data_IF_714761467690
#
_entry.id   IF_714761467690
#
_cell.length_a   1.000
_cell.length_b   1.000
_cell.length_c   1.000
_cell.angle_alpha   90.00
_cell.angle_beta   90.00
_cell.angle_gamma   90.00
#
_symmetry.space_group_name_H-M   'P 1'
#
loop_
_entity.id
_entity.type
_entity.pdbx_description
1 polymer ?
#
# COMPACT_ATOMS: atom_id res chain seq x y z
N UNK A 1 33.32 11.67 -26.94
CA UNK A 1 32.86 10.67 -25.70
C UNK A 1 31.71 10.04 -25.83
N UNK A 2 31.05 8.96 -27.34
CA UNK A 2 29.62 8.84 -27.16
C UNK A 2 29.32 8.34 -26.02
N UNK A 3 27.88 8.88 -25.58
CA UNK A 3 27.05 8.36 -23.98
C UNK A 3 26.98 6.76 -23.94
N UNK A 4 27.52 6.06 -23.23
CA UNK A 4 27.48 4.92 -23.75
C UNK A 4 25.63 4.20 -23.34
N UNK A 5 25.51 3.80 -24.21
CA UNK A 5 24.20 3.24 -24.31
C UNK A 5 24.03 1.81 -24.08
N UNK A 6 23.94 1.99 -22.66
CA UNK A 6 22.72 0.61 -22.05
C UNK A 6 22.38 0.70 -20.77
N UNK A 7 21.25 1.57 -20.63
CA UNK A 7 20.32 1.29 -19.59
C UNK A 7 19.16 1.15 -20.59
N UNK A 8 18.78 0.07 -20.47
CA UNK A 8 17.45 -0.63 -21.13
C UNK A 8 16.22 -0.05 -20.51
N UNK A 9 15.71 1.37 -20.28
CA UNK A 9 14.78 2.24 -19.58
C UNK A 9 13.43 1.25 -19.83
N UNK A 10 13.14 0.08 -18.85
CA UNK A 10 11.93 -0.28 -18.74
C UNK A 10 11.15 0.02 -17.83
N UNK A 11 9.55 0.31 -17.61
CA UNK A 11 8.79 0.29 -16.87
C UNK A 11 7.85 -0.38 -16.65
N UNK A 12 6.59 -0.33 -15.42
CA UNK A 12 5.67 -1.14 -15.29
C UNK A 12 4.65 -0.10 -15.09
N UNK A 13 3.29 -0.45 -15.93
CA UNK A 13 1.79 0.77 -15.69
C UNK A 13 1.35 -0.79 -15.12
N UNK A 14 0.29 -0.85 -13.82
CA UNK A 14 -1.26 -1.03 -13.86
C UNK A 14 -2.17 -0.89 -13.92
N UNK A 15 -2.99 -1.47 -14.47
CA UNK A 15 -4.27 -0.91 -15.00
C UNK A 15 -5.06 -1.36 -13.64
N UNK A 16 -5.99 -0.78 -12.90
CA UNK A 16 -7.09 -1.70 -11.86
C UNK A 16 -8.02 -0.51 -11.27
N UNK A 17 -9.14 -1.30 -11.13
CA UNK A 17 -10.33 -1.12 -10.78
C UNK A 17 -10.31 -0.10 -9.45
N UNK A 18 -11.06 1.01 -9.14
CA UNK A 18 -10.81 1.78 -8.27
C UNK A 18 -10.66 1.52 -6.73
N UNK A 19 -11.75 0.22 -6.26
CA UNK A 19 -12.51 0.04 -5.17
C UNK A 19 -11.43 -0.40 -4.37
N UNK A 20 -10.59 -1.94 -4.55
CA UNK A 20 -9.51 -2.56 -4.11
C UNK A 20 -8.23 -1.67 -4.95
N UNK A 21 -8.10 -0.79 -5.47
CA UNK A 21 -6.44 -0.46 -5.57
C UNK A 21 -5.53 -0.12 -4.75
N UNK A 22 -6.32 0.37 -3.82
CA UNK A 22 -5.60 0.53 -2.46
C UNK A 22 -4.56 -0.51 -1.87
N UNK A 23 -5.30 -1.44 -1.53
CA UNK A 23 -4.68 -3.23 -1.22
C UNK A 23 -3.57 -3.56 -2.40
N UNK A 24 -3.98 -3.19 -4.04
CA UNK A 24 -2.53 -4.02 -4.52
C UNK A 24 -1.63 -2.70 -4.85
N UNK A 25 -1.91 -1.92 -4.30
CA UNK A 25 -0.52 -0.90 -4.33
C UNK A 25 0.05 -1.22 -3.10
N UNK A 26 -0.06 -1.47 -1.86
CA UNK A 26 0.63 -1.72 -0.63
C UNK A 26 1.18 -3.48 -1.21
N UNK A 27 0.29 -4.42 -1.76
CA UNK A 27 0.59 -5.75 -1.68
C UNK A 27 2.10 -5.52 -2.58
N UNK A 28 2.05 -4.51 -3.86
CA UNK A 28 3.12 -4.39 -4.58
C UNK A 28 4.46 -3.71 -3.44
N UNK A 29 4.26 -2.75 -3.26
CA UNK A 29 5.03 -2.08 -2.00
C UNK A 29 5.98 -3.49 -0.86
N UNK A 30 5.00 -4.12 -0.49
CA UNK A 30 5.45 -5.38 0.56
C UNK A 30 5.98 -6.14 -0.46
N UNK A 31 5.59 -6.35 -1.43
CA UNK A 31 6.01 -7.89 -2.14
C UNK A 31 7.55 -7.23 -2.84
N UNK A 32 7.76 -6.33 -3.62
CA UNK A 32 9.34 -5.91 -4.03
C UNK A 32 10.53 -5.09 -3.17
N UNK A 33 11.18 -5.95 -3.44
CA UNK A 33 12.27 -5.47 -2.74
C UNK A 33 13.63 -5.59 -3.70
N UNK A 34 14.45 -4.47 -3.63
CA UNK A 34 15.34 -3.92 -4.56
C UNK A 34 14.68 -3.82 -5.87
N UNK A 35 14.39 -2.61 -5.74
CA UNK A 35 12.79 -2.34 -7.16
C UNK A 35 14.25 -0.92 -7.88
N UNK A 36 14.38 -1.88 -9.53
CA UNK A 36 15.44 -1.30 -10.09
C UNK A 36 14.61 -0.34 -11.31
N UNK A 37 13.39 -0.39 -11.18
CA UNK A 37 12.43 0.08 -12.19
C UNK A 37 11.04 0.93 -11.39
N UNK A 38 10.45 1.50 -12.59
CA UNK A 38 9.62 2.70 -11.72
C UNK A 38 8.11 2.16 -12.30
N UNK A 39 7.46 1.98 -10.75
CA UNK A 39 6.21 1.15 -11.22
C UNK A 39 4.74 2.16 -10.74
N UNK A 40 3.80 1.88 -11.78
CA UNK A 40 2.89 2.77 -11.72
C UNK A 40 1.98 2.24 -11.88
N UNK A 41 0.82 2.53 -10.82
CA UNK A 41 -0.34 1.54 -10.20
C UNK A 41 -1.59 2.96 -10.70
N UNK A 42 -2.37 2.65 -11.76
CA UNK A 42 -3.49 3.52 -11.88
C UNK A 42 -4.96 3.05 -12.02
N UNK A 43 -6.30 3.87 -12.48
CA UNK A 43 -7.04 3.59 -12.67
C UNK A 43 -8.64 4.52 -12.83
N UNK A 44 -9.75 4.13 -13.44
CA UNK A 44 -10.68 5.61 -13.67
C UNK A 44 -11.96 5.67 -12.52
N UNK A 45 -12.19 7.06 -12.47
CA UNK A 45 -13.62 6.67 -12.23
C UNK A 45 -14.75 6.72 -12.74
N UNK A 46 -14.51 6.65 -13.87
CA UNK A 46 -15.42 7.19 -15.59
C UNK A 46 -14.77 6.28 -16.29
N UNK A 47 -15.55 5.29 -17.15
CA UNK A 47 -15.21 4.49 -17.70
C UNK A 47 -14.26 5.38 -19.36
N UNK A 48 -13.57 4.65 -19.82
CA UNK A 48 -13.18 5.15 -21.31
C UNK A 48 -14.47 5.33 -22.35
N UNK A 49 -14.91 6.14 -22.77
CA UNK A 49 -15.77 6.99 -23.62
C UNK A 49 -15.55 5.93 -24.99
N UNK A 50 -16.74 5.57 -25.39
CA UNK A 50 -16.85 4.77 -26.89
C UNK A 50 -16.96 5.61 -27.72
N UNK A 51 -16.83 6.98 -28.00
CA UNK A 51 -16.62 8.31 -28.89
C UNK A 51 -16.18 9.64 -28.51
N UNK A 52 -15.79 10.37 -29.29
CA UNK A 52 -14.98 11.50 -29.17
C UNK A 52 -15.90 12.65 -28.68
N UNK A 53 -15.66 13.49 -27.46
CA UNK A 53 -16.39 13.94 -26.62
C UNK A 53 -16.73 14.06 -25.21
N UNK A 54 -16.80 12.69 -24.74
CA UNK A 54 -17.43 12.16 -23.31
C UNK A 54 -15.93 12.26 -22.44
N UNK A 55 -16.07 13.04 -20.96
CA UNK A 55 -14.97 13.10 -19.85
C UNK A 55 -14.94 12.16 -19.25
N UNK A 56 -13.38 11.21 -19.38
CA UNK A 56 -13.33 9.91 -18.87
C UNK A 56 -11.23 10.71 -18.04
N UNK A 57 -11.27 10.21 -16.86
CA UNK A 57 -9.93 10.17 -15.72
C UNK A 57 -8.83 9.85 -16.35
N UNK A 58 -9.63 8.56 -17.26
CA UNK A 58 -8.62 7.02 -17.63
C UNK A 58 -7.65 8.09 -18.46
N UNK A 59 -8.10 8.87 -19.44
CA UNK A 59 -7.12 9.35 -20.13
C UNK A 59 -5.74 9.98 -19.86
N UNK A 60 -6.17 10.87 -18.53
CA UNK A 60 -5.36 11.59 -17.94
C UNK A 60 -4.32 11.09 -16.82
N UNK A 61 -4.77 9.86 -16.52
CA UNK A 61 -4.43 9.08 -15.08
C UNK A 61 -3.62 8.34 -15.71
N UNK A 62 -3.46 7.53 -17.36
CA UNK A 62 -2.97 6.48 -18.04
C UNK A 62 -1.68 7.83 -18.49
N UNK A 63 -1.94 8.86 -18.99
CA UNK A 63 -0.96 9.79 -19.75
C UNK A 63 0.38 10.22 -18.80
N UNK A 64 -0.39 10.56 -17.60
CA UNK A 64 0.21 11.24 -16.23
C UNK A 64 1.06 10.17 -15.75
N UNK A 65 0.55 8.35 -15.41
CA UNK A 65 1.14 7.98 -15.10
C UNK A 65 2.82 7.52 -16.00
N UNK A 66 2.51 7.34 -16.97
CA UNK A 66 3.60 7.30 -18.30
C UNK A 66 4.71 8.48 -17.95
N UNK A 67 4.10 9.46 -17.55
CA UNK A 67 5.40 11.02 -17.70
C UNK A 67 6.22 10.44 -16.30
N UNK A 68 5.31 10.62 -14.89
CA UNK A 68 6.19 10.09 -13.78
C UNK A 68 7.05 8.95 -14.20
N UNK A 69 6.46 7.61 -14.63
CA UNK A 69 7.65 6.94 -14.75
C UNK A 69 8.89 7.02 -15.71
N UNK A 70 9.07 7.91 -16.19
CA UNK A 70 10.02 8.59 -16.60
C UNK A 70 11.10 9.36 -15.92
N UNK A 71 10.28 9.74 -14.93
CA UNK A 71 10.86 10.77 -14.41
C UNK A 71 11.40 10.93 -13.10
N UNK A 72 11.20 9.67 -12.40
CA UNK A 72 11.30 9.13 -10.58
C UNK A 72 12.35 8.55 -10.83
N UNK A 73 13.40 9.33 -10.24
CA UNK A 73 15.19 8.83 -9.65
C UNK A 73 15.32 8.97 -7.95
N UNK A 74 15.34 7.76 -7.31
CA UNK A 74 15.42 5.93 -7.78
C UNK A 74 14.51 5.69 -8.16
N UNK A 75 14.53 4.21 -8.14
CA UNK A 75 12.89 3.73 -8.63
C UNK A 75 11.85 3.58 -7.74
N UNK A 76 10.85 4.14 -8.04
CA UNK A 76 9.49 4.13 -7.33
C UNK A 76 8.47 3.09 -7.37
N UNK A 77 7.70 2.36 -6.32
CA UNK A 77 5.98 2.25 -6.43
C UNK A 77 5.30 3.26 -6.31
N UNK A 78 3.97 3.53 -7.38
CA UNK A 78 3.64 4.80 -6.55
C UNK A 78 1.92 4.87 -7.69
N UNK A 79 1.17 5.50 -6.60
CA UNK A 79 -0.13 5.31 -7.68
C UNK A 79 -0.62 6.43 -8.14
N UNK A 80 -0.75 6.72 -9.47
CA UNK A 80 -1.11 7.97 -10.33
C UNK A 80 -2.84 8.38 -10.29
N UNK A 81 -3.24 9.32 -9.67
CA UNK A 81 -4.46 9.39 -9.64
C UNK A 81 -5.17 11.19 -9.94
N UNK A 82 -6.67 11.31 -9.29
CA UNK A 82 -7.14 12.52 -9.28
C UNK A 82 -6.57 13.51 -10.33
N UNK A 83 -7.35 13.02 -11.57
CA UNK A 83 -7.27 13.30 -13.12
C UNK A 83 -5.33 13.51 -13.27
N UNK A 84 -5.00 12.12 -13.24
CA UNK A 84 -3.45 11.63 -13.13
C UNK A 84 -2.24 13.21 -12.33
N UNK A 85 -3.27 14.10 -11.89
CA UNK A 85 -2.63 15.29 -11.07
C UNK A 85 -1.34 14.66 -9.88
N UNK A 86 -1.75 13.46 -9.48
CA UNK A 86 -1.18 13.13 -8.10
C UNK A 86 -0.44 11.86 -8.37
N UNK A 87 1.19 11.55 -7.64
CA UNK A 87 1.58 10.54 -7.38
C UNK A 87 1.91 10.45 -6.31
N UNK A 88 1.18 8.85 -5.30
CA UNK A 88 1.11 8.74 -4.02
C UNK A 88 1.84 7.96 -3.68
N UNK A 89 2.88 7.59 -3.02
CA UNK A 89 3.75 6.81 -2.18
C UNK A 89 2.92 5.49 -1.81
N UNK A 90 2.51 6.05 -0.06
CA UNK A 90 2.40 5.17 0.74
C UNK A 90 0.77 5.19 1.24
N UNK A 91 0.11 5.04 2.19
CA UNK A 91 -0.96 5.69 2.70
C UNK A 91 -2.18 5.82 1.83
N UNK A 92 -2.28 4.99 0.68
CA UNK A 92 -3.23 5.58 -0.11
C UNK A 92 -4.69 4.56 0.29
N UNK A 93 -5.45 5.60 0.37
CA UNK A 93 -7.12 5.24 0.62
C UNK A 93 -7.85 6.22 -0.39
N UNK A 94 -9.17 5.63 -1.00
CA UNK A 94 -10.16 5.89 -1.39
C UNK A 94 -11.35 6.94 -0.57
N UNK A 95 -11.55 8.14 -1.01
CA UNK A 95 -11.91 9.25 -0.37
C UNK A 95 -13.12 9.38 -0.83
N UNK A 96 -13.41 9.78 -2.20
CA UNK A 96 -14.46 10.10 -2.37
C UNK A 96 -15.01 8.81 -3.88
N UNK A 97 -16.13 8.37 -4.14
CA UNK A 97 -17.15 7.44 -4.93
C UNK A 97 -17.34 8.18 -6.08
N UNK A 98 -17.39 9.48 -6.26
CA UNK A 98 -17.86 10.18 -7.55
C UNK A 98 -17.23 10.89 -8.56
N UNK A 99 -16.04 11.66 -7.59
CA UNK A 99 -15.24 12.79 -8.10
C UNK A 99 -14.23 12.01 -8.16
N UNK A 100 -13.65 12.82 -9.50
CA UNK A 100 -12.03 12.66 -10.04
C UNK A 100 -10.95 12.16 -8.57
N UNK A 101 -10.63 13.21 -8.01
CA UNK A 101 -10.25 13.26 -6.38
C UNK A 101 -10.72 12.35 -5.67
N UNK A 102 -10.31 11.40 -6.17
CA UNK A 102 -10.93 10.01 -5.48
C UNK A 102 -9.74 9.39 -4.28
N UNK A 103 -8.46 9.46 -4.36
CA UNK A 103 -7.48 9.32 -3.89
C UNK A 103 -6.79 10.16 -2.75
N UNK A 104 -6.08 9.69 -1.57
CA UNK A 104 -5.15 10.42 -0.86
C UNK A 104 -4.64 9.53 -0.61
N UNK A 105 -3.36 9.98 -0.15
CA UNK A 105 -2.00 9.41 0.28
C UNK A 105 -0.88 9.85 0.46
N UNK A 106 0.20 9.31 0.12
CA UNK A 106 1.68 9.97 0.81
C UNK A 106 2.00 10.73 -0.62
N UNK A 107 1.96 12.24 -1.07
CA UNK A 107 1.94 12.95 -2.01
C UNK A 107 3.69 13.09 -2.08
N UNK A 108 3.76 12.21 -3.24
CA UNK A 108 5.55 12.21 -3.45
C UNK A 108 5.77 13.41 -5.05
N UNK A 109 4.55 13.17 -6.08
CA UNK A 109 4.99 14.44 -6.47
C UNK A 109 3.12 14.70 -7.31
N UNK A 110 3.43 16.20 -7.97
CA UNK A 110 2.16 16.72 -9.15
C UNK A 110 2.61 17.38 -9.87
N UNK A 111 1.29 16.82 -10.59
CA UNK A 111 1.35 17.88 -12.12
C UNK A 111 1.26 18.84 -12.41
N UNK A 112 1.97 19.71 -12.91
CA UNK A 112 1.84 21.55 -13.22
C UNK A 112 1.83 21.62 -14.64
N UNK A 113 0.84 22.26 -15.19
CA UNK A 113 1.31 22.51 -16.26
C UNK A 113 2.66 21.76 -17.53
N UNK A 114 2.03 20.82 -17.70
CA UNK A 114 2.85 19.48 -18.43
C UNK A 114 4.33 19.41 -17.76
N UNK A 115 4.39 19.60 -16.19
CA UNK A 115 5.30 19.57 -15.81
C UNK A 115 5.61 18.59 -14.13
N UNK A 116 6.47 17.56 -14.14
CA UNK A 116 6.42 17.01 -12.90
C UNK A 116 6.90 17.74 -11.32
N UNK A 117 6.10 18.42 -10.65
CA UNK A 117 6.91 18.98 -9.20
C UNK A 117 7.04 17.60 -8.21
N UNK A 118 7.91 17.43 -7.58
CA UNK A 118 8.09 16.18 -6.50
C UNK A 118 8.34 16.80 -4.95
N UNK A 119 7.71 16.27 -4.63
CA UNK A 119 7.30 16.86 -3.01
C UNK A 119 8.26 16.04 -1.90
N UNK A 120 9.26 15.03 -2.09
CA UNK A 120 10.36 14.19 -1.45
C UNK A 120 11.61 14.45 -1.78
N UNK A 121 12.37 15.36 -0.56
CA UNK A 121 13.64 15.77 -0.76
C UNK A 121 14.72 14.31 -1.57
N UNK A 122 14.22 13.19 -1.22
CA UNK A 122 14.77 12.38 -1.54
C UNK A 122 15.10 12.24 -2.92
N UNK A 123 13.85 12.27 -3.34
CA UNK A 123 13.53 12.37 -5.59
C UNK A 123 14.48 13.42 -6.29
N UNK A 124 15.43 12.64 -6.97
CA UNK A 124 16.74 13.37 -7.60
C UNK A 124 15.58 13.52 -9.38
N UNK A 125 15.59 14.54 -9.57
CA UNK A 125 14.82 14.63 -11.08
C UNK A 125 16.45 14.78 -11.86
N UNK A 126 16.00 13.99 -12.78
CA UNK A 126 16.04 13.94 -14.38
C UNK A 126 15.89 15.12 -15.00
N UNK A 127 16.84 15.98 -15.73
CA UNK A 127 16.53 17.43 -16.00
C UNK A 127 15.80 16.88 -17.38
N UNK A 128 16.09 15.55 -17.98
CA UNK A 128 15.36 15.49 -18.95
C UNK A 128 14.55 14.23 -18.63
N UNK A 129 13.53 13.85 -19.26
CA UNK A 129 12.74 12.51 -19.09
C UNK A 129 13.26 11.66 -20.05
N UNK A 130 13.62 10.11 -19.23
CA UNK A 130 13.98 9.07 -19.61
C UNK A 130 13.42 8.77 -20.95
N UNK A 131 13.96 8.58 -21.98
CA UNK A 131 13.23 7.59 -23.21
C UNK A 131 13.02 6.19 -22.76
N UNK A 132 11.45 5.26 -22.33
CA UNK A 132 11.49 4.18 -22.15
C UNK A 132 11.52 2.69 -23.61
N UNK A 133 12.51 2.67 -23.22
CA UNK A 133 12.25 1.16 -24.48
C UNK A 133 11.59 0.40 -24.57
N UNK A 134 11.37 -0.10 -22.66
CA UNK A 134 10.30 -1.05 -22.84
C UNK A 134 8.65 -0.68 -22.00
N UNK A 135 7.59 -0.40 -21.76
CA UNK A 135 6.70 -0.46 -20.61
C UNK A 135 5.85 -1.54 -21.05
N UNK A 136 5.70 -2.49 -19.20
CA UNK A 136 5.15 -3.10 -19.58
C UNK A 136 3.65 -2.99 -19.01
N UNK A 137 2.51 -3.27 -19.43
CA UNK A 137 1.48 -3.06 -19.07
C UNK A 137 0.86 -4.10 -18.67
N UNK A 138 0.78 -4.73 -17.24
CA UNK A 138 -0.21 -5.45 -16.63
C UNK A 138 -1.45 -4.85 -16.44
N UNK A 139 -2.40 -5.30 -16.29
CA UNK A 139 -4.11 -5.38 -16.40
C UNK A 139 -5.07 -6.39 -15.76
N UNK A 140 -5.88 -5.65 -15.06
CA UNK A 140 -6.78 -6.10 -14.03
C UNK A 140 -8.22 -6.38 -14.53
N UNK A 141 -8.62 -5.55 -15.53
CA UNK A 141 -9.94 -4.98 -15.52
C UNK A 141 -10.15 -3.66 -14.80
N UNK A 142 -11.76 -3.58 -14.60
CA UNK A 142 -12.33 -2.78 -13.99
C UNK A 142 -12.42 -1.58 -14.25
N UNK A 143 -13.19 -0.73 -14.07
CA UNK A 143 -13.57 0.41 -15.15
C UNK A 143 -12.34 1.07 -15.86
N UNK A 144 -11.29 1.31 -15.83
CA UNK A 144 -10.49 2.09 -16.74
C UNK A 144 -10.67 0.88 -18.01
N UNK A 145 -10.70 -0.63 -18.06
CA UNK A 145 -11.23 -1.36 -19.36
C UNK A 145 -12.30 -1.26 -19.85
N UNK A 146 -13.14 -0.90 -19.07
CA UNK A 146 -14.85 -1.62 -19.12
C UNK A 146 -15.28 -0.10 -20.37
N UNK A 147 -16.71 -0.63 -20.66
CA UNK A 147 -17.38 0.37 -21.15
C UNK A 147 -18.88 -0.37 -20.88
N UNK A 148 -19.81 0.83 -20.71
CA UNK A 148 -21.28 0.48 -20.31
C UNK A 148 -21.64 0.30 -21.76
N UNK A 149 -22.72 -1.26 -21.33
CA UNK A 149 -23.35 -2.32 -22.74
C UNK A 149 -24.76 -1.04 -22.48
N UNK A 150 -25.57 -1.51 -23.44
CA UNK A 150 -26.90 -0.69 -23.92
C UNK A 150 -28.20 -1.04 -22.35
N UNK A 151 -27.39 -2.05 -21.58
CA UNK A 151 -28.31 -2.12 -20.55
C UNK A 151 -27.38 -1.34 -18.85
N UNK A 152 -26.39 -0.79 -18.94
CA UNK A 152 -25.79 0.29 -18.28
C UNK A 152 -24.95 -0.94 -17.36
N UNK A 153 -24.64 -1.66 -18.15
CA UNK A 153 -23.70 -2.90 -16.96
C UNK A 153 -21.93 -3.12 -17.64
N UNK A 154 -21.53 -2.85 -16.82
CA UNK A 154 -19.95 -2.43 -17.21
C UNK A 154 -19.52 -3.50 -17.91
N UNK A 155 -18.71 -3.59 -19.25
CA UNK A 155 -18.06 -5.09 -20.05
C UNK A 155 -16.49 -4.79 -20.23
N UNK A 156 -15.97 -6.03 -20.12
CA UNK A 156 -14.23 -5.68 -20.42
C UNK A 156 -13.96 -5.12 -21.87
N UNK A 157 -13.17 -4.27 -22.10
CA UNK A 157 -12.86 -4.07 -23.43
C UNK A 157 -11.47 -3.50 -23.52
N UNK A 158 -10.53 -4.89 -23.35
CA UNK A 158 -9.20 -4.55 -23.41
C UNK A 158 -8.54 -4.02 -24.79
N UNK A 159 -8.94 -4.14 -25.50
CA UNK A 159 -8.30 -3.56 -26.76
C UNK A 159 -8.27 -1.61 -26.64
N UNK A 160 -9.04 -1.23 -26.27
CA UNK A 160 -9.33 -0.04 -25.95
C UNK A 160 -7.91 0.51 -25.45
N UNK A 161 -8.01 0.55 -23.74
CA UNK A 161 -6.57 0.65 -23.20
C UNK A 161 -5.39 -0.04 -23.99
N UNK A 162 -4.77 -0.52 -24.66
CA UNK A 162 -4.11 -0.73 -25.83
C UNK A 162 -4.01 -0.13 -26.98
N UNK A 163 -5.12 0.04 -27.42
CA UNK A 163 -5.32 1.52 -28.72
C UNK A 163 -4.89 2.98 -28.10
N UNK A 164 -5.97 3.05 -26.87
CA UNK A 164 -5.16 4.06 -26.21
C UNK A 164 -3.84 4.55 -26.00
N UNK A 165 -2.98 3.76 -25.57
CA UNK A 165 -1.76 3.84 -24.92
C UNK A 165 -0.76 3.57 -26.06
N UNK A 166 -1.40 2.60 -27.18
CA UNK A 166 -0.25 2.80 -28.46
C UNK A 166 -0.17 4.10 -29.21
N UNK A 167 -1.60 4.64 -29.31
CA UNK A 167 -2.15 5.58 -30.23
C UNK A 167 -1.59 7.25 -29.71
N UNK A 168 -1.47 7.29 -28.15
CA UNK A 168 -1.02 8.35 -27.57
C UNK A 168 0.60 8.83 -27.31
N UNK A 169 1.31 7.34 -27.23
CA UNK A 169 2.60 7.18 -26.42
C UNK A 169 3.05 6.33 -27.80
N UNK A 170 2.73 6.61 -28.76
CA UNK A 170 3.58 5.99 -30.27
C UNK A 170 4.96 6.65 -30.09
N UNK A 171 5.41 6.14 -28.95
CA UNK A 171 7.55 6.63 -29.53
C UNK A 171 7.92 5.49 -30.38
N UNK A 172 8.01 5.49 -31.70
CA UNK A 172 8.60 3.82 -32.39
C UNK A 172 9.27 3.54 -31.81
N UNK A 173 9.89 3.67 -30.81
CA UNK A 173 11.34 3.08 -30.05
C UNK A 173 10.71 2.42 -28.92
N UNK A 174 9.37 2.81 -28.45
CA UNK A 174 9.28 2.45 -27.20
C UNK A 174 8.30 0.98 -27.40
N UNK A 175 8.93 0.01 -27.10
CA UNK A 175 8.22 -1.64 -27.01
C UNK A 175 7.10 -2.00 -25.89
N UNK A 176 6.02 -1.88 -26.38
CA UNK A 176 4.69 -2.10 -25.07
C UNK A 176 4.26 -3.54 -25.01
N UNK A 177 4.21 -4.16 -24.19
CA UNK A 177 4.41 -5.45 -23.88
C UNK A 177 2.81 -5.45 -22.60
N UNK A 178 1.78 -6.17 -23.13
CA UNK A 178 0.67 -6.84 -22.03
C UNK A 178 0.74 -7.38 -21.83
N UNK A 179 0.10 -8.03 -20.22
CA UNK A 179 0.49 -8.92 -19.26
C UNK A 179 -0.73 -8.69 -18.88
N UNK A 180 -1.70 -9.26 -18.95
CA UNK A 180 -3.11 -9.42 -18.14
C UNK A 180 -2.88 -10.27 -16.66
N UNK A 181 -3.65 -9.88 -15.67
CA UNK A 181 -3.16 -10.36 -14.56
C UNK A 181 -4.29 -10.64 -13.73
N UNK A 182 -5.62 -10.54 -14.15
CA UNK A 182 -6.98 -11.20 -14.39
C UNK A 182 -8.32 -10.15 -15.18
N UNK A 183 -9.31 -10.17 -15.44
CA UNK A 183 -10.44 -9.50 -15.92
C UNK A 183 -11.47 -9.22 -14.83
N UNK A 184 -11.67 -8.60 -14.10
CA UNK A 184 -12.73 -8.13 -13.25
C UNK A 184 -12.85 -6.70 -12.63
N UNK A 185 -13.95 -6.41 -12.08
CA UNK A 185 -14.54 -5.62 -11.51
C UNK A 185 -13.54 -5.37 -9.99
N UNK A 186 -13.82 -4.57 -9.89
CA UNK A 186 -12.49 -4.36 -8.66
C UNK A 186 -13.28 -4.59 -7.39
N UNK A 187 -14.37 -4.80 -7.23
CA UNK A 187 -15.23 -5.11 -6.01
C UNK A 187 -15.17 -6.95 -5.64
N UNK A 188 -14.35 -7.20 -7.43
CA UNK A 188 -14.67 -8.70 -7.43
C UNK A 188 -12.82 -9.38 -7.01
N UNK A 189 -12.06 -8.51 -6.54
CA UNK A 189 -10.80 -8.52 -5.99
C UNK A 189 -10.65 -9.18 -4.96
N UNK A 190 -9.78 -10.63 -4.84
CA UNK A 190 -9.38 -11.63 -3.61
C UNK A 190 -8.42 -11.76 -3.34
N UNK A 191 -7.76 -12.09 -2.66
CA UNK A 191 -6.40 -12.28 -2.36
C UNK A 191 -5.55 -12.97 -3.22
N UNK A 192 -6.46 -14.26 -3.69
CA UNK A 192 -5.59 -14.58 -4.83
C UNK A 192 -5.55 -14.09 -6.25
N UNK A 193 -6.33 -13.10 -6.76
CA UNK A 193 -6.39 -12.35 -7.43
C UNK A 193 -5.30 -11.18 -7.36
N UNK A 194 -5.37 -10.31 -6.22
CA UNK A 194 -4.02 -9.52 -5.94
C UNK A 194 -2.67 -10.42 -6.21
N UNK A 195 -2.70 -11.22 -5.80
CA UNK A 195 -0.96 -11.99 -5.78
C UNK A 195 -0.91 -12.46 -7.19
N UNK A 196 -2.02 -12.62 -8.06
CA UNK A 196 -1.77 -12.76 -9.32
C UNK A 196 -1.22 -11.62 -10.49
N UNK A 197 -1.53 -10.39 -9.28
CA UNK A 197 -1.12 -9.10 -9.92
C UNK A 197 0.29 -8.94 -8.79
N UNK A 198 0.49 -9.33 -8.03
CA UNK A 198 2.35 -9.06 -7.84
C UNK A 198 2.91 -10.42 -8.79
N UNK A 199 2.26 -11.76 -9.09
CA UNK A 199 3.40 -12.48 -9.99
C UNK A 199 3.39 -11.76 -11.35
N UNK A 200 2.85 -11.03 -11.81
CA UNK A 200 3.11 -10.23 -12.83
C UNK A 200 4.14 -9.89 -13.01
N UNK A 201 4.45 -8.65 -12.06
CA UNK A 201 4.94 -7.95 -11.33
C UNK A 201 6.50 -8.65 -11.41
N UNK A 202 6.51 -9.97 -10.47
CA UNK A 202 7.78 -10.35 -11.09
C UNK A 202 8.34 -11.58 -12.21
N UNK A 203 6.69 -11.87 -12.74
CA UNK A 203 7.26 -12.13 -14.47
C UNK A 203 8.10 -10.83 -14.91
N UNK A 204 7.31 -9.29 -14.88
CA UNK A 204 8.35 -8.27 -15.75
C UNK A 204 9.54 -8.18 -15.10
N UNK A 205 9.65 -8.29 -14.23
CA UNK A 205 11.40 -8.01 -13.91
C UNK A 205 12.42 -9.01 -14.27
N UNK A 206 11.62 -10.91 -14.10
CA UNK A 206 12.22 -11.53 -14.40
C UNK A 206 13.03 -11.44 -16.74
N UNK A 207 12.13 -10.40 -17.16
CA UNK A 207 12.73 -9.91 -18.60
C UNK A 207 13.24 -8.92 -18.85
N UNK A 208 13.00 -7.81 -17.47
CA UNK A 208 13.64 -6.57 -17.44
C UNK A 208 15.38 -7.14 -17.37
N UNK A 209 15.48 -7.59 -16.27
CA UNK A 209 16.70 -8.18 -16.18
C UNK A 209 17.13 -9.62 -15.20
N UNK A 210 17.03 -10.50 -15.86
CA UNK A 210 17.17 -12.09 -15.18
C UNK A 210 17.99 -12.17 -14.26
N UNK A 211 19.59 -11.31 -14.58
CA UNK A 211 20.55 -10.96 -13.32
C UNK A 211 20.44 -10.32 -12.31
N UNK A 212 19.32 -9.30 -12.30
CA UNK A 212 18.75 -8.05 -11.07
C UNK A 212 18.91 -8.87 -9.53
N UNK A 213 19.11 -8.20 -8.64
CA UNK A 213 19.18 -9.06 -7.20
C UNK A 213 17.14 -8.65 -7.31
N UNK A 214 16.54 -7.76 -7.46
CA UNK A 214 15.03 -7.73 -7.41
C UNK A 214 14.29 -9.14 -6.77
N UNK A 215 14.04 -8.87 -5.81
CA UNK A 215 13.44 -10.16 -5.06
C UNK A 215 11.82 -9.67 -4.92
N UNK A 216 10.91 -10.40 -5.44
CA UNK A 216 9.32 -10.49 -5.64
C UNK A 216 9.18 -11.22 -4.45
N UNK A 217 8.70 -10.60 -2.96
CA UNK A 217 8.51 -11.73 -1.83
C UNK A 217 6.68 -11.78 -1.73
N UNK A 218 6.33 -13.30 -2.06
CA UNK A 218 4.96 -13.67 -1.77
C UNK A 218 4.21 -13.71 -1.17
N UNK A 219 5.03 -14.23 0.56
CA UNK A 219 4.91 -14.80 1.91
C UNK A 219 3.57 -13.41 2.55
N UNK A 220 2.14 -13.54 2.02
CA UNK A 220 1.53 -12.99 3.03
C UNK A 220 0.43 -13.57 3.67
N UNK A 221 -0.33 -13.46 4.44
CA UNK A 221 -0.92 -14.74 5.13
C UNK A 221 -2.66 -13.76 4.90
N UNK A 222 -3.25 -14.19 4.79
CA UNK A 222 -4.67 -13.97 3.95
C UNK A 222 -5.78 -14.05 5.07
N UNK A 223 -5.14 -14.61 6.52
CA UNK A 223 -6.33 -14.19 7.41
C UNK A 223 -6.35 -13.41 8.76
N UNK A 224 -5.75 -12.21 7.86
CA UNK A 224 -5.81 -10.53 8.63
C UNK A 224 -7.56 -10.06 8.44
N UNK A 225 -7.67 -9.60 9.80
CA UNK A 225 -9.75 -9.45 10.02
C UNK A 225 -9.72 -8.01 9.79
N UNK A 226 -10.42 -7.25 9.35
CA UNK A 226 -10.77 -6.06 9.90
C UNK A 226 -11.85 -5.88 10.34
N UNK A 227 -12.06 -4.96 12.02
CA UNK A 227 -13.03 -4.79 12.08
C UNK A 227 -13.59 -3.39 12.53
N UNK A 228 -14.66 -3.05 12.19
CA UNK A 228 -15.63 -1.90 12.29
C UNK A 228 -15.82 -1.53 13.40
N UNK A 229 -15.46 -0.66 14.92
CA UNK A 229 -16.24 -0.21 16.04
C UNK A 229 -17.64 0.21 15.83
N UNK A 230 -18.54 -0.40 16.04
CA UNK A 230 -20.13 -0.20 16.18
C UNK A 230 -20.81 -0.47 17.23
N UNK A 231 -21.72 1.06 17.99
CA UNK A 231 -22.14 0.86 18.64
C UNK A 231 -23.86 -0.32 18.97
N UNK A 232 -23.75 -0.87 17.95
CA UNK A 232 -24.70 -2.26 17.80
C UNK A 232 -24.45 -3.74 17.95
N UNK A 233 -22.94 -3.84 17.98
CA UNK A 233 -22.34 -4.70 17.83
C UNK A 233 -22.26 -5.23 19.20
N UNK A 234 -22.63 -6.52 19.37
CA UNK A 234 -22.22 -7.44 20.49
C UNK A 234 -21.37 -8.06 20.69
N UNK A 235 -20.21 -8.54 22.11
CA UNK A 235 -19.33 -9.31 22.09
C UNK A 235 -19.15 -10.54 21.03
N UNK A 236 -19.94 -11.26 21.15
CA UNK A 236 -20.35 -12.54 20.25
C UNK A 236 -20.44 -12.10 18.66
N UNK A 237 -20.72 -11.10 18.34
CA UNK A 237 -20.56 -10.60 16.90
C UNK A 237 -19.25 -10.43 16.37
N UNK A 238 -18.29 -9.43 17.88
CA UNK A 238 -16.95 -9.02 17.28
C UNK A 238 -16.36 -10.92 17.15
N UNK A 239 -16.59 -11.66 18.38
CA UNK A 239 -15.68 -12.62 18.57
C UNK A 239 -15.93 -13.51 17.05
N UNK A 240 -17.41 -13.71 16.25
CA UNK A 240 -17.51 -14.05 15.29
C UNK A 240 -16.34 -13.87 14.11
N UNK A 241 -16.70 -12.38 13.92
CA UNK A 241 -15.80 -11.60 13.43
C UNK A 241 -14.26 -11.85 12.55
N UNK A 242 -13.44 -12.29 14.46
CA UNK A 242 -12.39 -12.50 14.53
C UNK A 242 -12.27 -14.22 14.30
N UNK A 243 -13.02 -15.05 14.30
CA UNK A 243 -12.79 -16.29 14.17
C UNK A 243 -11.77 -16.88 13.19
N UNK A 244 -10.61 -17.51 13.53
CA UNK A 244 -9.89 -17.94 12.77
C UNK A 244 -8.77 -17.14 12.19
N UNK A 245 -8.72 -15.85 12.67
CA UNK A 245 -7.63 -14.51 12.16
C UNK A 245 -6.43 -14.71 13.33
N UNK A 246 -5.46 -14.52 11.84
CA UNK A 246 -4.00 -14.69 12.33
C UNK A 246 -3.68 -12.90 13.24
N UNK A 247 -4.09 -11.80 12.59
CA UNK A 247 -3.92 -10.57 13.10
C UNK A 247 -5.06 -9.82 12.52
N UNK A 248 -5.60 -8.70 13.44
CA UNK A 248 -6.53 -7.91 13.52
C UNK A 248 -6.77 -6.53 13.33
N UNK A 249 -7.00 -5.56 12.39
CA UNK A 249 -7.22 -4.45 12.61
C UNK A 249 -8.73 -3.82 12.63
N UNK A 250 -8.41 -3.30 13.81
CA UNK A 250 -9.74 -1.83 14.80
C UNK A 250 -9.79 -0.84 14.19
N UNK A 251 -10.91 -1.08 13.37
CA UNK A 251 -11.25 0.67 12.78
C UNK A 251 -12.12 1.64 14.06
N UNK A 252 -11.33 2.56 15.23
CA UNK A 252 -11.95 2.65 15.78
C UNK A 252 -12.96 4.39 15.53
N UNK A 253 -13.50 4.78 16.70
CA UNK A 253 -14.12 6.32 16.13
C UNK A 253 -13.15 7.51 16.09
N UNK A 254 -13.48 8.31 15.40
CA UNK A 254 -12.66 9.74 15.48
C UNK A 254 -11.36 9.14 15.13
N UNK A 255 -9.87 10.02 16.04
CA UNK A 255 -8.90 9.63 16.59
C UNK A 255 -8.31 8.42 17.07
N UNK A 256 -9.35 6.76 16.57
CA UNK A 256 -9.30 5.85 17.13
C UNK A 256 -9.55 5.17 18.91
N UNK A 257 -10.58 5.81 19.23
CA UNK A 257 -11.29 5.57 19.96
C UNK A 257 -12.12 4.77 20.34
N UNK A 258 -12.26 3.65 21.01
CA UNK A 258 -12.93 2.58 21.43
C UNK A 258 -13.88 3.12 23.01
N UNK A 259 -14.52 1.81 23.17
CA UNK A 259 -15.57 1.94 24.37
C UNK A 259 -14.49 1.47 25.29
N UNK A 260 -14.43 2.03 26.12
CA UNK A 260 -13.87 1.87 27.28
C UNK A 260 -14.54 1.23 28.84
N UNK A 261 -16.07 1.69 28.85
CA UNK A 261 -16.69 1.74 29.98
C UNK A 261 -16.91 -0.11 30.22
N UNK A 262 -16.52 -0.53 31.37
CA UNK A 262 -16.18 -2.25 31.09
C UNK A 262 -17.90 -2.96 31.94
N UNK A 263 -18.86 -1.62 32.68
CA UNK A 263 -20.02 -1.81 32.77
C UNK A 263 -20.56 -1.75 31.71
N UNK A 264 -20.46 -0.73 30.84
CA UNK A 264 -21.44 -1.14 29.78
C UNK A 264 -21.64 -2.51 28.59
N UNK A 265 -22.46 -3.25 28.49
CA UNK A 265 -22.55 -4.92 28.49
C UNK A 265 -21.75 -5.36 27.10
N UNK A 266 -21.10 -4.16 26.82
CA UNK A 266 -19.55 -5.11 26.02
C UNK A 266 -18.66 -4.06 25.83
N UNK A 267 -17.48 -3.73 26.25
CA UNK A 267 -16.77 -3.16 26.32
C UNK A 267 -15.34 -3.56 25.45
N UNK A 268 -15.14 -2.81 24.34
CA UNK A 268 -13.66 -3.34 23.19
C UNK A 268 -12.45 -3.20 23.86
N UNK A 269 -12.52 -2.63 24.79
CA UNK A 269 -10.80 -2.40 25.40
C UNK A 269 -10.82 -4.30 26.17
N UNK A 270 -11.42 -4.55 27.02
CA UNK A 270 -11.80 -5.83 27.23
C UNK A 270 -11.15 -7.12 26.29
N UNK A 271 -12.05 -6.74 25.20
CA UNK A 271 -12.06 -8.40 24.12
C UNK A 271 -10.50 -7.49 23.64
N UNK A 272 -10.03 -6.29 23.50
CA UNK A 272 -8.42 -5.95 23.00
C UNK A 272 -7.55 -6.80 23.73
N UNK A 273 -8.08 -6.50 25.18
CA UNK A 273 -6.56 -7.07 26.11
C UNK A 273 -6.48 -8.93 26.42
N UNK A 274 -7.80 -8.98 25.87
CA UNK A 274 -7.79 -10.47 25.70
C UNK A 274 -7.01 -11.37 24.55
N UNK A 275 -7.38 -10.33 23.64
CA UNK A 275 -6.92 -11.14 21.85
C UNK A 275 -5.48 -10.46 21.36
N UNK A 276 -5.37 -9.44 22.48
CA UNK A 276 -3.59 -8.90 21.82
C UNK A 276 -2.61 -9.93 22.88
N UNK A 277 -3.01 -10.87 23.82
CA UNK A 277 -2.22 -11.82 24.25
C UNK A 277 -2.32 -12.82 23.22
N UNK A 278 -2.77 -12.95 22.33
CA UNK A 278 -2.43 -14.05 21.85
C UNK A 278 -2.61 -14.16 19.66
N UNK A 279 -2.87 -13.01 19.29
CA UNK A 279 -2.86 -12.32 18.06
C UNK A 279 -2.17 -10.44 17.86
N UNK A 280 -1.82 -10.49 16.96
CA UNK A 280 -1.47 -9.19 16.63
C UNK A 280 -2.60 -8.19 16.70
N UNK A 281 -2.78 -7.11 17.24
CA UNK A 281 -4.30 -6.27 17.24
C UNK A 281 -3.46 -4.67 17.19
N UNK A 282 -3.94 -4.52 15.35
CA UNK A 282 -3.54 -2.89 15.57
C UNK A 282 -5.00 -1.98 15.55
N UNK A 283 -4.21 -0.95 16.24
CA UNK A 283 -5.65 0.16 16.59
C UNK A 283 -5.59 0.99 15.70
N UNK A 284 -6.70 1.51 14.83
CA UNK A 284 -6.90 2.74 13.84
C UNK A 284 -7.66 3.46 13.93
N UNK A 285 -8.41 4.06 12.62
CA UNK A 285 -9.49 4.90 12.28
C UNK A 285 -10.27 4.53 11.59
N UNK A 286 -12.21 4.57 11.68
CA UNK A 286 -12.80 4.60 10.52
C UNK A 286 -12.74 6.02 9.71
N UNK A 287 -12.22 6.93 9.86
CA UNK A 287 -12.28 8.31 9.58
C UNK A 287 -10.84 8.25 8.35
N UNK A 288 -10.98 8.20 7.63
CA UNK A 288 -10.24 8.29 6.45
C UNK A 288 -8.96 9.50 6.51
N UNK A 289 -9.45 10.28 6.81
CA UNK A 289 -8.32 11.74 7.01
C UNK A 289 -8.17 12.31 8.20
N UNK A 290 -6.52 12.31 8.26
CA UNK A 290 -5.81 12.33 9.55
C UNK A 290 -5.35 11.03 10.39
N UNK A 291 -4.61 11.65 11.01
CA UNK A 291 -4.06 10.43 12.15
C UNK A 291 -4.75 9.87 12.89
N UNK A 292 -4.68 8.67 13.34
CA UNK A 292 -5.11 7.91 14.82
C UNK A 292 -4.15 8.51 15.91
N UNK A 293 -4.18 9.55 16.38
CA UNK A 293 -3.30 9.95 17.05
C UNK A 293 -3.14 9.70 18.51
N UNK A 294 -4.14 8.93 19.17
CA UNK A 294 -4.44 8.89 20.48
C UNK A 294 -4.43 9.43 21.55
N UNK A 295 -4.72 10.75 21.32
CA UNK A 295 -4.57 11.61 22.46
C UNK A 295 -5.83 11.51 23.42
N UNK A 296 -6.48 11.00 23.45
CA UNK A 296 -8.45 10.51 24.04
C UNK A 296 -7.55 9.38 24.83
N UNK A 297 -8.34 9.31 26.44
CA UNK A 297 -8.29 8.19 26.86
C UNK A 297 -8.98 7.36 26.50
N UNK A 298 -9.73 7.33 25.81
CA UNK A 298 -10.81 6.08 25.21
C UNK A 298 -9.77 5.02 24.28
N UNK A 299 -8.67 5.83 23.88
CA UNK A 299 -7.81 5.06 22.47
C UNK A 299 -6.32 5.22 23.39
N UNK A 300 -5.69 6.22 24.38
CA UNK A 300 -4.45 5.81 25.09
C UNK A 300 -4.82 3.64 25.51
N UNK A 301 -5.86 3.71 26.71
CA UNK A 301 -6.48 2.51 27.03
C UNK A 301 -6.39 1.77 26.25
N UNK A 302 -6.85 1.45 25.00
CA UNK A 302 -6.71 0.34 24.25
C UNK A 302 -5.02 -0.04 24.12
N UNK A 303 -4.24 1.19 23.80
CA UNK A 303 -3.09 0.71 23.54
C UNK A 303 -1.80 0.41 24.68
N UNK A 304 -2.67 0.59 25.61
CA UNK A 304 -2.37 0.51 27.20
C UNK A 304 -2.40 -1.61 26.89
N UNK A 305 -3.54 -1.60 26.84
CA UNK A 305 -4.37 -3.12 26.67
C UNK A 305 -3.55 -3.70 25.69
N UNK A 306 -2.85 -3.51 24.83
CA UNK A 306 -1.93 -4.06 24.39
C UNK A 306 -1.76 -3.97 22.73
N UNK A 307 -2.44 -2.94 22.10
CA UNK A 307 -3.11 -2.56 20.87
C UNK A 307 -1.75 -2.03 20.62
N UNK A 308 -1.75 -2.57 18.98
CA UNK A 308 -0.43 -1.57 18.12
C UNK A 308 -1.22 -0.28 17.69
N UNK A 309 -0.33 0.91 17.63
CA UNK A 309 -0.56 1.94 16.92
C UNK A 309 -1.06 1.86 15.30
N UNK A 310 -1.90 2.12 14.11
CA UNK A 310 -1.47 2.40 13.33
C UNK A 310 -1.33 4.07 12.98
N UNK A 311 -0.70 4.70 13.34
CA UNK A 311 -0.71 5.92 13.71
C UNK A 311 -1.71 6.68 12.07
N UNK A 312 -0.49 6.86 11.37
CA UNK A 312 -1.28 7.44 10.19
C UNK A 312 -1.10 6.47 8.77
N UNK A 313 -1.35 5.35 9.21
CA UNK A 313 -1.41 4.43 7.99
C UNK A 313 -3.04 4.08 7.85
N UNK A 314 -3.42 4.11 6.60
CA UNK A 314 -4.68 3.92 5.83
C UNK A 314 -4.68 2.08 6.15
N UNK A 315 -6.15 1.86 6.18
CA UNK A 315 -6.71 0.58 6.24
C UNK A 315 -6.01 -0.59 5.50
N UNK A 316 -6.04 -0.09 4.15
CA UNK A 316 -5.75 -0.84 3.43
C UNK A 316 -4.05 -1.31 3.51
N UNK A 317 -2.84 -0.33 3.52
CA UNK A 317 -1.86 -0.03 4.11
C UNK A 317 -1.61 -1.13 5.44
N UNK A 318 -2.94 -0.69 6.49
CA UNK A 318 -1.99 -2.16 7.70
C UNK A 318 -2.33 -3.08 7.62
N UNK A 319 -3.59 -3.36 6.69
CA UNK A 319 -4.52 -5.05 6.61
C UNK A 319 -3.19 -5.22 5.74
N UNK A 320 -2.51 -5.45 4.85
CA UNK A 320 -1.18 -5.88 4.07
C UNK A 320 0.26 -5.67 4.70
N UNK A 321 0.54 -4.50 5.51
CA UNK A 321 1.77 -4.81 6.24
C UNK A 321 1.28 -6.10 7.23
N UNK A 322 0.61 -5.96 8.35
CA UNK A 322 -0.02 -7.11 8.47
C UNK A 322 0.04 -8.70 8.06
N UNK A 323 -0.71 -8.62 6.65
CA UNK A 323 -0.24 -9.98 5.76
C UNK A 323 0.87 -9.99 6.01
N UNK A 324 1.87 -9.16 5.39
CA UNK A 324 2.83 -9.44 5.10
C UNK A 324 3.81 -10.31 6.39
N UNK A 325 3.95 -9.47 7.54
CA UNK A 325 4.15 -9.76 8.77
C UNK A 325 3.99 -11.74 8.93
N UNK A 326 2.87 -11.68 9.14
CA UNK A 326 1.94 -12.94 10.18
C UNK A 326 2.85 -13.88 8.48
N UNK A 327 2.73 -13.61 7.33
CA UNK A 327 3.56 -14.21 6.42
C UNK A 327 4.80 -15.00 6.77
N UNK A 328 5.63 -13.81 7.65
CA UNK A 328 6.63 -14.49 7.81
C UNK A 328 6.82 -14.61 9.15
N UNK A 329 5.72 -14.92 9.61
CA UNK A 329 5.69 -15.42 11.68
C UNK A 329 6.48 -16.58 11.65
N UNK A 330 6.53 -17.55 11.12
CA UNK A 330 7.79 -18.48 11.41
C UNK A 330 9.53 -18.18 10.99
N UNK A 331 10.08 -17.32 10.48
CA UNK A 331 11.11 -16.80 10.83
C UNK A 331 10.93 -15.66 12.19
N UNK A 332 10.15 -14.54 12.18
CA UNK A 332 10.12 -14.25 13.77
C UNK A 332 9.63 -15.32 14.93
N UNK A 333 9.25 -16.10 14.69
CA UNK A 333 9.17 -17.21 16.10
C UNK A 333 10.58 -18.00 15.88
N UNK A 334 11.49 -18.18 14.87
CA UNK A 334 12.92 -18.88 14.90
C UNK A 334 13.77 -17.61 15.38
N UNK A 335 13.63 -16.41 15.06
CA UNK A 335 14.83 -15.24 15.23
C UNK A 335 14.28 -15.23 16.90
N UNK A 336 13.26 -15.30 17.56
CA UNK A 336 12.76 -15.32 19.04
C UNK A 336 13.25 -16.04 19.97
N UNK A 337 13.46 -17.50 19.50
CA UNK A 337 14.08 -18.52 19.77
C UNK A 337 15.47 -18.13 20.36
N UNK A 338 16.28 -18.03 19.24
CA UNK A 338 17.55 -18.11 18.74
C UNK A 338 18.35 -16.66 19.26
N UNK A 339 16.99 -15.57 19.87
CA UNK A 339 17.89 -14.42 20.69
C UNK A 339 17.17 -13.88 21.99
N UNK A 340 16.76 -15.11 22.49
CA UNK A 340 15.66 -14.98 23.65
C UNK A 340 14.79 -13.95 23.90
N UNK A 341 14.13 -13.38 22.62
CA UNK A 341 13.14 -12.18 22.51
C UNK A 341 12.07 -12.38 22.44
N UNK A 342 10.65 -10.79 22.55
CA UNK A 342 9.61 -11.61 23.20
C UNK A 342 8.95 -11.40 21.33
N UNK A 343 7.80 -12.36 20.60
CA UNK A 343 7.40 -11.86 19.29
C UNK A 343 7.04 -10.97 19.37
N UNK A 344 5.63 -10.44 20.07
CA UNK A 344 5.23 -9.63 20.30
C UNK A 344 6.04 -8.30 19.92
N UNK A 345 7.28 -7.85 21.08
CA UNK A 345 8.43 -6.71 20.80
C UNK A 345 8.92 -7.20 19.23
N UNK A 346 9.13 -7.97 18.86
CA UNK A 346 9.67 -7.51 17.90
C UNK A 346 8.88 -7.35 16.62
N UNK A 347 7.25 -7.95 16.58
CA UNK A 347 6.23 -7.76 16.03
C UNK A 347 6.26 -6.29 15.82
N UNK A 348 5.75 -6.02 16.72
CA UNK A 348 5.61 -4.09 16.84
C UNK A 348 6.47 -3.33 16.63
N UNK A 349 7.97 -3.79 16.63
CA UNK A 349 9.14 -3.13 16.10
C UNK A 349 9.26 -2.81 14.82
N UNK A 350 8.75 -4.00 14.23
CA UNK A 350 8.98 -4.09 12.46
C UNK A 350 7.88 -3.41 12.30
N UNK A 351 6.30 -3.80 12.60
CA UNK A 351 5.03 -2.71 12.10
C UNK A 351 5.26 -1.59 12.33
N UNK A 352 5.95 -1.00 13.49
CA UNK A 352 6.03 0.51 13.39
C UNK A 352 7.29 1.16 12.70
N UNK A 353 8.10 0.34 12.08
CA UNK A 353 9.64 1.15 11.23
C UNK A 353 8.63 1.90 10.01
N UNK A 354 9.80 2.74 9.50
CA UNK A 354 9.21 3.83 8.82
C UNK A 354 8.29 4.97 9.08
N UNK A 355 7.25 4.37 9.97
CA UNK A 355 6.33 5.23 10.95
C UNK A 355 6.38 6.90 10.73
N UNK A 356 5.60 7.72 9.26
CA UNK A 356 5.89 9.14 9.85
C UNK A 356 4.68 9.59 10.37
N UNK A 357 5.07 10.06 12.14
CA UNK A 357 4.08 10.52 13.18
C UNK A 357 4.21 12.06 12.80
N UNK A 358 2.71 12.53 11.85
CA UNK A 358 2.53 13.67 11.60
C UNK A 358 2.19 14.85 12.25
N UNK A 359 2.70 14.43 13.67
CA UNK A 359 2.39 15.05 14.65
C UNK A 359 3.70 14.86 15.82
N UNK A 360 4.54 16.10 16.12
CA UNK A 360 5.38 15.92 16.94
C UNK A 360 4.79 15.70 18.39
N UNK A 361 3.21 15.37 18.61
CA UNK A 361 2.69 14.92 20.31
C UNK A 361 2.07 13.66 19.95
N UNK A 362 1.85 13.44 18.94
CA UNK A 362 1.75 11.66 18.86
C UNK A 362 2.63 11.01 18.92
N UNK A 363 3.96 11.55 18.57
CA UNK A 363 5.27 10.79 18.37
C UNK A 363 5.34 10.72 19.81
N UNK A 364 5.81 11.91 20.26
CA UNK A 364 6.26 11.99 22.24
C UNK A 364 5.51 11.28 23.02
N UNK A 365 4.28 11.28 22.75
CA UNK A 365 3.18 10.32 23.69
C UNK A 365 3.68 8.68 23.30
N UNK A 366 3.78 8.27 22.06
CA UNK A 366 4.28 7.11 21.73
C UNK A 366 5.09 6.46 22.17
N UNK A 367 6.15 7.44 21.84
CA UNK A 367 7.84 6.72 22.29
C UNK A 367 7.84 6.93 23.63
N UNK A 368 7.39 7.52 24.62
CA UNK A 368 7.32 8.01 26.23
C UNK A 368 6.81 7.06 26.45
N UNK A 369 5.98 6.14 26.17
CA UNK A 369 4.76 5.18 26.42
C UNK A 369 5.27 3.93 26.46
N UNK A 370 5.95 3.48 25.22
CA UNK A 370 6.42 2.14 25.04
C UNK A 370 8.48 2.45 25.39
N UNK A 371 8.28 3.06 25.37
CA UNK A 371 10.41 3.64 25.62
C UNK A 371 10.96 2.89 24.72
N UNK A 372 10.58 2.97 23.69
CA UNK A 372 11.53 2.18 22.41
C UNK A 372 11.10 3.31 21.50
N UNK A 373 12.45 3.37 20.74
CA UNK A 373 12.79 4.12 19.48
C UNK A 373 12.34 2.97 18.46
N UNK A 374 11.87 3.07 17.95
CA UNK A 374 11.59 2.68 16.15
C UNK A 374 12.79 3.04 15.06
N UNK A 375 12.95 2.00 14.19
CA UNK A 375 13.74 2.53 13.09
C UNK A 375 13.38 3.44 12.22
N UNK A 376 13.34 4.27 11.69
CA UNK A 376 12.90 5.53 10.89
C UNK A 376 12.77 4.92 9.20
N UNK A 377 13.66 3.91 8.87
CA UNK A 377 13.33 3.24 7.47
C UNK A 377 12.75 2.62 7.76
N UNK A 378 11.81 2.39 6.37
CA UNK A 378 10.63 1.39 6.39
C UNK A 378 11.59 0.09 6.25
N UNK A 379 11.59 -0.52 7.29
CA UNK A 379 12.65 -1.69 7.27
C UNK A 379 11.73 -3.00 6.24
N UNK A 380 10.37 -2.84 6.03
CA UNK A 380 9.54 -3.94 5.50
C UNK A 380 9.34 -3.91 4.02
N UNK A 381 9.62 -2.44 3.63
CA UNK A 381 9.65 -2.14 1.90
C UNK A 381 10.59 -2.05 1.57
N UNK A 382 11.80 -1.77 2.42
CA UNK A 382 13.36 -1.49 1.62
C UNK A 382 14.30 -2.69 2.15
N UNK A 383 14.10 -3.24 2.59
CA UNK A 383 14.99 -4.67 2.90
C UNK A 383 14.28 -5.59 2.60
N UNK A 384 14.95 -6.63 2.43
CA UNK A 384 14.37 -8.12 2.99
C UNK A 384 13.82 -8.87 4.14
N UNK A 385 12.86 -9.91 4.61
CA UNK A 385 12.87 -9.96 5.82
C UNK A 385 13.64 -10.62 6.61
N UNK A 386 14.79 -11.37 6.62
CA UNK A 386 15.62 -11.21 7.56
C UNK A 386 16.94 -10.10 7.71
N UNK A 387 16.79 -9.10 6.99
CA UNK A 387 17.64 -8.32 6.71
C UNK A 387 16.79 -7.06 7.95
N UNK A 388 15.61 -7.50 7.73
CA UNK A 388 14.58 -6.54 8.68
C UNK A 388 15.16 -7.07 10.11
N UNK A 389 15.04 -8.37 10.22
CA UNK A 389 15.46 -9.01 11.62
C UNK A 389 16.61 -8.56 11.92
N UNK A 390 17.90 -8.63 11.45
CA UNK A 390 19.10 -8.17 11.64
C UNK A 390 19.29 -6.95 12.46
N UNK A 391 18.76 -5.98 11.60
CA UNK A 391 18.15 -4.28 12.30
C UNK A 391 17.99 -4.57 13.57
N UNK A 392 17.09 -5.04 13.43
CA UNK A 392 16.51 -5.35 15.18
C UNK A 392 17.90 -6.20 16.35
N UNK A 393 18.20 -7.00 16.32
CA UNK A 393 19.51 -7.11 16.59
C UNK A 393 20.65 -5.99 16.82
N UNK A 394 20.78 -5.24 15.96
CA UNK A 394 21.88 -4.01 16.12
C UNK A 394 20.92 -3.31 17.11
N UNK A 395 20.15 -2.30 16.65
CA UNK A 395 19.07 -1.78 17.76
C UNK A 395 19.40 -2.34 18.95
N UNK A 396 18.85 -3.56 19.17
CA UNK A 396 19.01 -3.90 21.20
C UNK A 396 20.25 -4.01 21.36
N UNK A 397 21.43 -4.33 20.45
CA UNK A 397 22.61 -4.14 21.47
C UNK A 397 23.39 -2.50 21.40
N UNK A 398 22.64 -1.73 20.35
CA UNK A 398 23.00 -0.59 20.78
C UNK A 398 22.26 0.38 21.91
N UNK A 399 21.43 -0.05 22.53
CA UNK A 399 19.71 0.16 23.48
C UNK A 399 20.29 -0.33 24.70
N UNK A 400 21.23 -1.32 25.02
CA UNK A 400 21.93 -2.22 26.15
C UNK A 400 23.34 -1.18 26.33
N UNK A 401 24.06 -0.41 25.73
CA UNK A 401 25.32 0.21 25.70
C UNK A 401 25.01 1.81 26.11
N UNK A 402 24.21 2.35 26.38
CA UNK A 402 23.68 3.57 26.87
C UNK A 402 23.11 3.14 28.01
#
# INVERSE_FOLDING_TARGET
MKPNKTSNHSAILITHGTDTLAWTHAAVRYAVKNNIVNIAITGSQIPMPDGVGDFSDAYANIGNSIRFLTQFTPPHIFTVFNNGQNAFSDSLYKINRWDNNAFEGDLIGTMQWDEVQFHDEVIETSETPASLDKLYVITTGGTIEETFNENGVLSPQQDRLATFIKTKFDNPDTKIIYKPACVIDSSDLTFSKMTAVVNKVKECFGEIDPKSDVFVDLNFDENVRIIFTDPFKSEAQYRKEIEGASAIVIAGYGGGNVNIDENSGFSPLKFIKEISAEIPVVLTSQVALGPADFIYENAYEAINAGAISGVDLSIPEIQMRLAYLMGHKALIESYCQSHEASFMNIFEWLFMSGMKFRTHKSRRLYEGWKQTSFDRRDLLINYTFEESLNFYSEFKASSQSK
#
